data_IF_280489066040
#
_entry.id   IF_280489066040
#
_cell.length_a   1.000
_cell.length_b   1.000
_cell.length_c   1.000
_cell.angle_alpha   90.00
_cell.angle_beta   90.00
_cell.angle_gamma   90.00
#
_symmetry.space_group_name_H-M   'P 1'
#
loop_
_entity.id
_entity.type
_entity.pdbx_description
1 polymer ?
#
# COMPACT_ATOMS: atom_id res chain seq x y z
N UNK A 1 -12.45 -4.88 -27.38
CA UNK A 1 -12.51 -5.71 -27.57
C UNK A 1 -11.98 -6.86 -26.34
N UNK A 2 -12.37 -6.95 -25.72
CA UNK A 2 -12.36 -7.91 -24.14
C UNK A 2 -12.18 -9.15 -24.88
N UNK A 3 -11.03 -9.83 -24.49
CA UNK A 3 -10.85 -11.18 -24.90
C UNK A 3 -11.75 -12.15 -24.23
N UNK A 4 -12.51 -12.57 -24.51
CA UNK A 4 -13.05 -13.70 -23.70
C UNK A 4 -12.03 -14.82 -23.89
N UNK A 5 -11.84 -15.41 -22.50
CA UNK A 5 -10.79 -16.34 -22.06
C UNK A 5 -12.17 -17.66 -21.97
N UNK A 6 -12.44 -18.33 -23.10
CA UNK A 6 -12.84 -19.52 -22.91
C UNK A 6 -11.74 -20.44 -22.25
N UNK A 7 -12.75 -21.31 -21.66
CA UNK A 7 -11.92 -22.59 -20.87
C UNK A 7 -12.70 -24.02 -21.05
N UNK A 8 -11.65 -25.01 -20.93
CA UNK A 8 -12.71 -26.14 -20.78
C UNK A 8 -12.07 -26.85 -19.28
N UNK A 9 -13.24 -27.03 -18.28
CA UNK A 9 -13.06 -27.63 -17.24
C UNK A 9 -12.29 -29.33 -17.30
N UNK A 10 -11.23 -29.65 -16.29
CA UNK A 10 -10.93 -30.54 -16.55
C UNK A 10 -11.31 -31.49 -15.59
N UNK A 11 -12.41 -31.14 -14.87
CA UNK A 11 -13.08 -32.06 -14.04
C UNK A 11 -14.50 -32.31 -14.77
N UNK A 12 -15.28 -31.50 -15.27
CA UNK A 12 -16.63 -31.90 -15.62
C UNK A 12 -16.75 -31.64 -17.60
N UNK A 13 -15.36 -31.37 -18.06
CA UNK A 13 -15.20 -31.26 -19.75
C UNK A 13 -16.26 -29.75 -20.37
N UNK A 14 -16.65 -29.16 -19.18
CA UNK A 14 -17.96 -27.92 -19.89
C UNK A 14 -16.62 -27.37 -20.51
N UNK A 15 -17.40 -26.74 -21.61
CA UNK A 15 -16.40 -25.60 -22.17
C UNK A 15 -17.10 -24.07 -22.38
N UNK A 16 -17.25 -23.06 -21.51
CA UNK A 16 -17.66 -22.08 -21.37
C UNK A 16 -16.55 -20.71 -21.12
N UNK A 17 -17.49 -19.54 -20.59
CA UNK A 17 -16.53 -18.85 -19.46
C UNK A 17 -16.71 -18.62 -18.11
N UNK A 18 -15.24 -18.58 -17.87
CA UNK A 18 -14.99 -18.78 -16.57
C UNK A 18 -15.34 -17.49 -15.80
N UNK A 19 -15.71 -17.84 -14.46
CA UNK A 19 -16.19 -16.92 -13.21
C UNK A 19 -14.83 -16.65 -12.67
N UNK A 20 -14.65 -14.84 -13.19
CA UNK A 20 -13.55 -14.61 -12.31
C UNK A 20 -14.11 -14.19 -10.64
N UNK A 21 -13.25 -14.85 -9.62
CA UNK A 21 -13.82 -14.69 -8.00
C UNK A 21 -12.47 -14.55 -7.59
N UNK A 22 -11.98 -13.87 -6.55
CA UNK A 22 -10.97 -13.57 -5.26
C UNK A 22 -9.37 -13.66 -6.16
N UNK A 23 -9.36 -13.35 -7.41
CA UNK A 23 -8.47 -13.24 -8.37
C UNK A 23 -8.04 -14.81 -9.16
N UNK A 24 -8.83 -15.78 -9.27
CA UNK A 24 -8.69 -17.11 -9.52
C UNK A 24 -10.36 -16.97 -10.19
N UNK A 25 -10.06 -17.96 -11.76
CA UNK A 25 -11.06 -18.48 -12.62
C UNK A 25 -12.00 -19.91 -11.62
N UNK A 26 -13.07 -19.77 -12.09
CA UNK A 26 -13.95 -20.92 -11.42
C UNK A 26 -14.55 -21.39 -12.70
N UNK A 27 -15.03 -22.62 -13.08
CA UNK A 27 -15.73 -23.52 -13.73
C UNK A 27 -17.43 -22.53 -13.18
N UNK A 28 -18.14 -22.49 -14.41
CA UNK A 28 -19.38 -21.93 -14.22
C UNK A 28 -19.80 -23.02 -14.16
N UNK A 29 -20.14 -24.32 -14.32
CA UNK A 29 -20.81 -25.53 -14.36
C UNK A 29 -20.49 -26.68 -13.30
N UNK A 30 -19.25 -26.62 -12.43
CA UNK A 30 -18.95 -27.30 -11.23
C UNK A 30 -18.54 -26.80 -10.29
N UNK A 31 -18.48 -25.41 -10.31
CA UNK A 31 -17.26 -24.46 -9.35
C UNK A 31 -15.79 -24.88 -8.87
N UNK A 32 -15.68 -25.76 -9.52
CA UNK A 32 -13.82 -25.96 -9.75
C UNK A 32 -13.30 -25.01 -9.89
N UNK A 33 -11.96 -24.77 -8.53
CA UNK A 33 -11.06 -23.48 -8.64
C UNK A 33 -10.59 -24.05 -9.82
N UNK A 34 -9.96 -23.47 -10.85
CA UNK A 34 -8.71 -23.79 -12.22
C UNK A 34 -7.85 -23.25 -11.57
N UNK A 35 -6.58 -24.39 -11.08
CA UNK A 35 -5.48 -24.07 -11.14
C UNK A 35 -4.04 -23.34 -11.86
N UNK A 36 -4.72 -23.56 -13.15
CA UNK A 36 -3.93 -23.44 -13.92
C UNK A 36 -3.73 -21.92 -15.36
N UNK A 37 -5.03 -20.83 -14.76
CA UNK A 37 -4.51 -19.50 -14.94
C UNK A 37 -4.92 -19.27 -13.99
N UNK A 38 -3.58 -18.56 -13.88
CA UNK A 38 -2.95 -17.25 -12.72
C UNK A 38 -3.30 -15.98 -13.71
N UNK A 39 -4.13 -15.17 -13.62
CA UNK A 39 -4.22 -13.69 -14.42
C UNK A 39 -2.83 -13.15 -14.32
N UNK A 40 -1.88 -13.29 -14.91
CA UNK A 40 -0.46 -12.55 -15.87
C UNK A 40 -1.29 -11.26 -16.30
N UNK A 41 -1.74 -10.51 -15.74
CA UNK A 41 -1.92 -9.27 -16.20
C UNK A 41 -0.33 -8.66 -16.33
N UNK A 42 0.34 -9.15 -17.29
CA UNK A 42 1.29 -8.33 -18.05
C UNK A 42 0.19 -7.73 -18.68
N UNK A 43 0.30 -6.02 -18.45
CA UNK A 43 0.09 -4.84 -19.25
C UNK A 43 0.94 -5.10 -20.59
N UNK A 44 0.06 -5.12 -21.60
CA UNK A 44 0.44 -5.42 -23.24
C UNK A 44 1.28 -4.17 -23.19
N UNK A 45 2.64 -3.92 -23.24
CA UNK A 45 3.26 -3.08 -23.53
C UNK A 45 4.83 -3.42 -23.04
N UNK A 46 5.41 -4.45 -23.36
CA UNK A 46 7.09 -4.40 -23.51
C UNK A 46 7.11 -6.01 -23.49
N UNK A 47 6.57 -6.95 -24.55
CA UNK A 47 6.85 -7.75 -25.06
C UNK A 47 8.42 -7.47 -25.79
N UNK A 48 9.47 -7.99 -25.29
CA UNK A 48 11.26 -8.83 -25.57
C UNK A 48 11.06 -9.87 -23.94
N UNK A 49 10.84 -11.03 -24.85
CA UNK A 49 11.04 -12.11 -23.92
C UNK A 49 10.24 -13.30 -23.37
N UNK A 50 9.71 -14.40 -24.18
CA UNK A 50 9.00 -15.20 -23.30
C UNK A 50 9.53 -16.17 -22.94
N UNK A 51 9.56 -16.19 -21.93
CA UNK A 51 10.21 -17.56 -20.94
C UNK A 51 8.97 -17.67 -19.83
N UNK A 52 8.35 -19.34 -20.51
CA UNK A 52 7.83 -20.26 -19.68
C UNK A 52 8.64 -20.53 -18.42
N UNK A 53 7.93 -20.34 -16.69
CA UNK A 53 8.56 -20.89 -15.66
C UNK A 53 7.25 -21.74 -15.36
N UNK A 54 7.17 -23.33 -15.24
CA UNK A 54 6.34 -24.47 -14.89
C UNK A 54 6.58 -24.10 -13.45
N UNK A 55 5.82 -24.12 -12.53
CA UNK A 55 5.26 -24.13 -10.78
C UNK A 55 5.56 -25.33 -10.00
N UNK A 56 6.73 -26.04 -10.49
CA UNK A 56 7.32 -26.66 -10.17
C UNK A 56 8.44 -26.50 -9.07
N UNK A 57 8.63 -25.19 -8.82
CA UNK A 57 9.90 -24.76 -8.06
C UNK A 57 9.85 -23.58 -6.76
N UNK A 58 8.63 -23.94 -6.43
CA UNK A 58 8.77 -23.36 -4.83
C UNK A 58 8.60 -24.58 -3.61
N UNK A 59 9.49 -23.76 -2.95
CA UNK A 59 10.09 -25.07 -1.67
C UNK A 59 8.46 -24.83 -0.89
N UNK A 60 8.49 -25.44 0.24
CA UNK A 60 7.30 -25.51 0.86
C UNK A 60 7.61 -25.19 2.37
N UNK A 61 7.75 -24.43 3.03
CA UNK A 61 8.64 -23.88 4.23
C UNK A 61 7.38 -23.96 5.46
N UNK A 62 6.96 -24.99 6.09
CA UNK A 62 5.84 -25.07 7.34
C UNK A 62 6.50 -24.03 8.14
N UNK A 63 4.75 -23.51 8.75
CA UNK A 63 5.44 -22.99 9.68
C UNK A 63 5.31 -23.70 11.45
N UNK A 64 5.71 -22.93 12.77
CA UNK A 64 5.96 -23.74 13.62
C UNK A 64 4.75 -22.96 14.23
N UNK A 65 4.06 -23.67 14.77
CA UNK A 65 3.02 -23.85 15.90
C UNK A 65 3.74 -23.90 17.31
N UNK A 66 3.36 -22.76 17.95
CA UNK A 66 3.17 -22.10 19.46
C UNK A 66 2.70 -20.96 19.96
N UNK A 67 1.61 -20.96 20.51
CA UNK A 67 0.50 -19.80 20.64
C UNK A 67 1.65 -19.34 22.21
N UNK A 68 1.27 -17.65 21.67
CA UNK A 68 2.10 -16.78 23.10
C UNK A 68 0.62 -16.29 23.85
N UNK A 69 -0.26 -16.20 24.71
CA UNK A 69 -0.67 -15.63 25.22
C UNK A 69 -1.16 -13.93 25.65
N UNK A 70 -1.34 -13.18 25.08
CA UNK A 70 -1.08 -11.72 26.22
C UNK A 70 -2.50 -11.01 26.45
N UNK A 71 -2.77 -10.67 27.45
CA UNK A 71 -4.37 -10.41 27.71
C UNK A 71 -4.34 -8.93 27.55
N UNK A 72 -5.79 -8.37 27.55
CA UNK A 72 -5.92 -6.84 26.89
C UNK A 72 -5.75 -6.05 27.57
N UNK A 73 -5.44 -4.57 27.00
CA UNK A 73 -5.28 -3.41 27.73
C UNK A 73 -6.71 -2.92 27.32
N UNK A 74 -7.78 -2.49 28.28
CA UNK A 74 -8.73 -1.37 28.19
C UNK A 74 -8.04 -0.27 27.20
N UNK A 75 -9.52 -0.04 26.45
CA UNK A 75 -9.74 1.28 26.14
C UNK A 75 -9.47 2.38 25.59
N UNK A 76 -9.42 2.61 24.64
CA UNK A 76 -9.23 3.91 23.90
C UNK A 76 -10.81 4.30 23.03
N UNK A 77 -11.18 5.04 23.10
CA UNK A 77 -12.29 5.44 21.81
C UNK A 77 -12.92 6.74 22.10
N UNK A 78 -12.53 7.93 21.34
CA UNK A 78 -13.12 9.03 21.33
C UNK A 78 -12.89 9.72 19.85
N UNK A 79 -11.66 8.91 18.68
CA UNK A 79 -12.22 9.45 18.14
C UNK A 79 -12.64 9.58 16.52
N UNK A 80 -13.44 8.10 16.74
CA UNK A 80 -14.49 7.67 15.78
C UNK A 80 -15.67 8.54 15.55
N UNK A 81 -16.24 8.95 16.46
CA UNK A 81 -17.70 9.94 16.73
C UNK A 81 -17.45 10.99 15.87
N UNK A 82 -16.01 11.67 15.89
CA UNK A 82 -15.81 13.23 15.16
C UNK A 82 -15.39 13.05 13.71
N UNK A 83 -15.23 11.94 13.05
CA UNK A 83 -15.14 11.65 11.71
C UNK A 83 -16.79 11.63 11.72
N UNK A 84 -17.58 10.41 11.88
CA UNK A 84 -18.73 10.55 11.90
C UNK A 84 -19.43 11.64 11.45
N UNK A 85 -19.62 12.50 12.54
CA UNK A 85 -19.53 13.85 12.88
C UNK A 85 -19.36 15.03 11.34
N UNK A 86 -18.23 15.05 11.10
CA UNK A 86 -17.47 15.71 10.30
C UNK A 86 -18.42 15.38 8.92
N UNK A 87 -18.82 14.33 8.87
CA UNK A 87 -19.34 13.69 7.35
C UNK A 87 -21.10 14.10 7.22
N UNK A 88 -21.46 14.41 8.67
CA UNK A 88 -23.03 15.11 8.60
C UNK A 88 -23.96 13.77 8.63
N UNK A 89 -23.43 12.86 8.95
CA UNK A 89 -24.18 11.55 9.18
C UNK A 89 -24.97 10.95 10.36
N UNK A 90 -25.56 11.76 11.21
CA UNK A 90 -26.01 11.96 12.70
C UNK A 90 -27.69 12.37 12.37
N UNK A 91 -28.46 10.64 12.21
CA UNK A 91 -30.01 11.23 12.34
C UNK A 91 -30.24 10.33 13.68
N UNK A 92 -30.99 11.22 14.35
CA UNK A 92 -32.01 11.42 15.85
C UNK A 92 -32.02 10.09 16.29
N UNK A 93 -31.78 9.45 15.64
CA UNK A 93 -32.63 8.08 16.30
C UNK A 93 -31.66 7.43 17.05
N UNK A 94 -31.54 8.16 18.70
CA UNK A 94 -31.20 7.45 19.68
C UNK A 94 -32.44 6.28 20.17
N UNK A 95 -32.17 5.43 20.21
CA UNK A 95 -32.84 3.96 20.83
C UNK A 95 -31.98 4.02 22.26
N UNK A 96 -32.53 4.80 23.12
CA UNK A 96 -31.85 4.56 24.59
C UNK A 96 -31.89 3.06 25.40
N UNK A 97 -31.48 2.33 24.73
CA UNK A 97 -31.64 0.70 25.55
C UNK A 97 -31.45 0.58 26.98
N UNK A 98 -32.31 1.07 28.11
CA UNK A 98 -32.49 0.96 29.44
C UNK A 98 -32.36 -0.41 29.60
N UNK A 99 -31.26 -0.57 30.34
CA UNK A 99 -30.89 -1.88 31.03
C UNK A 99 -32.00 -2.00 32.56
N UNK A 100 -33.10 -2.70 32.84
CA UNK A 100 -33.52 -2.67 33.63
C UNK A 100 -33.54 -4.35 33.61
N UNK A 101 -33.58 -4.46 35.34
CA UNK A 101 -32.86 -6.12 36.17
C UNK A 101 -34.47 -6.64 35.89
N UNK A 102 -33.98 -8.04 35.84
CA UNK A 102 -34.93 -9.35 35.81
C UNK A 102 -34.95 -9.34 37.30
N UNK A 103 -36.09 -9.68 38.08
CA UNK A 103 -36.46 -10.79 39.20
C UNK A 103 -37.56 -11.30 38.81
N UNK A 104 -37.23 -12.87 39.49
CA UNK A 104 -38.55 -13.95 39.03
C UNK A 104 -39.99 -13.80 39.58
N UNK A 105 -40.45 -14.61 38.46
CA UNK A 105 -41.69 -15.41 39.23
C UNK A 105 -43.15 -15.05 38.34
N UNK A 106 -43.53 -15.27 37.26
CA UNK A 106 -45.11 -16.76 37.64
C UNK A 106 -45.54 -16.81 36.05
N UNK A 107 -46.08 -17.81 36.29
CA UNK A 107 -46.61 -18.90 34.74
C UNK A 107 -47.69 -18.57 34.93
N UNK A 108 -48.04 -18.73 33.27
CA UNK A 108 -49.21 -19.10 32.47
C UNK A 108 -50.00 -17.76 31.59
N UNK A 109 -50.33 -17.91 30.58
CA UNK A 109 -50.65 -19.11 29.48
C UNK A 109 -50.28 -18.48 27.86
N UNK A 110 -49.29 -19.24 27.03
CA UNK A 110 -49.57 -19.77 25.57
C UNK A 110 -50.34 -18.61 24.88
N UNK A 111 -49.79 -17.46 24.29
CA UNK A 111 -49.23 -16.62 22.84
C UNK A 111 -48.36 -18.04 22.13
N UNK A 112 -49.18 -17.88 20.65
CA UNK A 112 -48.32 -18.61 19.68
C UNK A 112 -47.00 -17.63 19.49
N UNK A 113 -45.86 -18.28 19.39
CA UNK A 113 -44.31 -17.79 19.63
C UNK A 113 -44.61 -17.95 17.58
N UNK A 114 -45.14 -17.13 16.94
CA UNK A 114 -44.83 -17.09 15.29
C UNK A 114 -44.72 -15.50 15.06
N UNK A 115 -43.77 -15.38 14.12
CA UNK A 115 -43.16 -13.84 13.64
C UNK A 115 -42.59 -13.38 14.71
N UNK A 116 -41.22 -14.27 15.22
CA UNK A 116 -39.64 -13.60 15.15
C UNK A 116 -39.74 -13.06 14.18
N UNK A 117 -39.93 -11.68 14.08
CA UNK A 117 -39.05 -10.47 13.45
C UNK A 117 -37.90 -10.78 13.05
N UNK A 118 -37.48 -11.28 11.99
CA UNK A 118 -36.34 -11.06 10.62
C UNK A 118 -36.13 -9.98 10.52
N UNK A 119 -35.77 -9.06 11.64
CA UNK A 119 -35.09 -8.06 10.79
C UNK A 119 -34.34 -7.94 9.42
N UNK A 120 -35.75 -7.84 8.42
CA UNK A 120 -35.33 -7.82 7.10
C UNK A 120 -34.35 -6.21 6.85
N UNK A 121 -33.31 -6.12 6.58
CA UNK A 121 -31.81 -5.61 6.65
C UNK A 121 -32.71 -4.59 5.28
N UNK A 122 -33.28 -3.40 5.31
CA UNK A 122 -33.34 -2.26 4.44
C UNK A 122 -32.49 -2.42 3.53
N UNK A 123 -32.59 -2.65 1.93
CA UNK A 123 -31.73 -2.19 0.85
C UNK A 123 -30.73 -1.04 1.62
N UNK A 124 -31.55 -0.05 1.63
CA UNK A 124 -30.42 1.61 2.58
C UNK A 124 -29.76 1.25 3.53
N UNK A 125 -29.89 -0.09 4.72
CA UNK A 125 -29.25 -0.15 5.44
C UNK A 125 -27.96 -0.65 5.44
N UNK A 126 -28.15 -1.70 4.24
CA UNK A 126 -27.59 -2.49 3.30
C UNK A 126 -26.11 -1.50 2.89
N UNK A 127 -26.47 -0.52 1.71
CA UNK A 127 -25.51 0.02 1.24
C UNK A 127 -24.83 1.12 1.83
N UNK A 128 -25.60 1.43 2.96
CA UNK A 128 -24.88 2.36 4.56
C UNK A 128 -23.73 1.60 4.82
N UNK A 129 -24.26 0.61 5.41
CA UNK A 129 -23.45 -0.34 6.26
C UNK A 129 -22.26 -0.50 5.33
N UNK A 130 -22.05 -1.04 4.07
CA UNK A 130 -21.01 -1.59 3.31
C UNK A 130 -20.11 -0.52 3.26
N UNK A 131 -20.76 0.94 3.05
CA UNK A 131 -20.11 1.73 2.59
C UNK A 131 -19.10 2.40 3.89
N UNK A 132 -20.10 2.41 4.98
CA UNK A 132 -19.65 3.06 6.42
C UNK A 132 -18.42 2.00 6.85
N UNK A 133 -18.27 0.73 6.43
CA UNK A 133 -17.72 -0.59 6.92
C UNK A 133 -16.35 -0.04 6.50
N UNK A 134 -16.08 0.16 4.54
CA UNK A 134 -15.34 0.51 3.73
C UNK A 134 -14.51 1.24 4.20
N UNK A 135 -14.84 2.59 3.96
CA UNK A 135 -14.39 3.89 4.61
C UNK A 135 -13.92 3.97 5.76
N UNK A 136 -14.34 3.54 6.70
CA UNK A 136 -13.79 3.19 8.33
C UNK A 136 -12.73 2.46 8.46
N UNK A 137 -12.75 0.93 7.52
CA UNK A 137 -11.80 0.24 8.01
C UNK A 137 -10.32 0.81 6.96
N UNK A 138 -10.59 1.57 5.74
CA UNK A 138 -9.61 2.27 5.30
C UNK A 138 -8.63 3.50 5.85
N UNK A 139 -9.39 4.15 7.19
CA UNK A 139 -9.26 5.42 8.28
C UNK A 139 -8.44 4.53 8.93
N UNK A 140 -8.64 3.19 9.28
CA UNK A 140 -8.15 2.43 10.75
C UNK A 140 -6.75 2.23 9.76
N UNK A 141 -6.80 1.59 8.64
CA UNK A 141 -5.41 1.33 8.16
C UNK A 141 -4.33 2.80 8.01
N UNK A 142 -4.93 3.69 7.75
CA UNK A 142 -4.27 5.47 7.97
C UNK A 142 -3.63 5.39 9.45
N UNK A 143 -4.79 5.47 10.29
CA UNK A 143 -4.60 5.48 11.44
C UNK A 143 -3.03 4.62 11.95
N UNK A 144 -3.08 3.33 11.87
CA UNK A 144 -2.72 1.94 12.05
C UNK A 144 -0.57 2.50 11.18
N UNK A 145 -0.56 2.79 10.06
CA UNK A 145 0.49 3.07 9.50
C UNK A 145 1.13 4.41 9.92
N UNK A 146 0.14 5.68 10.61
CA UNK A 146 0.89 7.04 11.20
C UNK A 146 1.09 6.63 12.37
N UNK A 147 0.26 5.62 13.38
CA UNK A 147 0.85 4.69 14.84
C UNK A 147 2.14 4.16 14.40
N UNK A 148 2.40 3.21 13.36
CA UNK A 148 3.85 2.69 13.42
C UNK A 148 4.53 3.65 12.73
N UNK A 149 4.41 5.17 11.79
CA UNK A 149 5.65 6.43 11.40
C UNK A 149 6.06 6.70 12.69
N UNK A 150 5.14 6.94 13.54
CA UNK A 150 6.04 7.72 14.83
C UNK A 150 6.13 7.09 15.72
N UNK A 151 5.70 5.78 16.17
CA UNK A 151 6.40 4.97 17.48
C UNK A 151 8.13 4.00 16.80
N UNK A 152 7.37 3.83 15.35
CA UNK A 152 9.22 2.88 15.23
C UNK A 152 9.96 3.50 14.19
N UNK A 153 9.50 4.56 13.06
CA UNK A 153 9.69 5.27 12.37
C UNK A 153 10.60 6.58 12.81
N UNK A 154 10.04 6.99 13.94
CA UNK A 154 10.29 8.04 14.61
C UNK A 154 10.16 9.48 13.41
N UNK A 155 8.89 9.41 13.06
CA UNK A 155 8.30 10.57 11.80
C UNK A 155 7.92 11.25 13.11
N UNK A 156 7.68 13.06 12.20
CA UNK A 156 7.06 13.86 13.18
C UNK A 156 5.64 13.30 13.47
N UNK A 157 4.86 13.53 15.01
CA UNK A 157 3.80 13.31 15.49
C UNK A 157 2.58 14.16 14.63
N UNK A 158 3.04 15.24 14.34
CA UNK A 158 2.38 16.61 12.70
C UNK A 158 1.55 15.52 11.87
N UNK A 159 2.11 14.45 11.58
CA UNK A 159 1.79 14.03 10.77
C UNK A 159 0.13 13.52 10.92
N UNK A 160 -0.23 12.78 12.20
CA UNK A 160 -1.32 12.67 12.70
C UNK A 160 -2.25 13.90 12.26
N UNK A 161 -2.09 15.51 12.75
CA UNK A 161 -3.00 16.42 12.77
C UNK A 161 -2.89 16.31 10.80
N UNK A 162 -2.14 16.26 10.15
CA UNK A 162 -2.38 16.76 8.46
C UNK A 162 -2.98 15.39 7.29
N UNK A 163 -2.94 13.60 8.18
CA UNK A 163 -3.41 12.87 7.50
C UNK A 163 -5.23 13.53 7.55
N UNK A 164 -5.57 13.60 8.36
CA UNK A 164 -7.25 13.72 8.62
C UNK A 164 -7.80 14.77 7.40
N UNK A 165 -7.53 16.03 7.58
CA UNK A 165 -7.80 17.07 6.54
C UNK A 165 -7.73 16.47 5.07
N UNK A 166 -6.52 15.73 4.59
CA UNK A 166 -6.27 15.17 3.79
C UNK A 166 -7.30 14.05 3.68
N UNK A 167 -7.35 12.88 3.98
CA UNK A 167 -8.57 11.97 3.87
C UNK A 167 -9.60 12.58 3.66
N UNK A 168 -9.92 13.47 5.00
CA UNK A 168 -11.59 14.06 4.36
C UNK A 168 -11.87 14.93 3.43
N UNK A 169 -10.60 15.48 2.58
CA UNK A 169 -10.58 15.92 1.39
C UNK A 169 -10.83 14.96 0.67
N UNK A 170 -9.85 14.32 0.12
CA UNK A 170 -9.73 13.15 -1.05
C UNK A 170 -11.12 12.19 -1.14
N UNK A 171 -11.83 11.93 0.00
CA UNK A 171 -12.94 10.80 0.60
C UNK A 171 -14.10 12.00 -0.10
N UNK A 172 -14.18 12.96 0.08
CA UNK A 172 -15.41 13.92 0.21
C UNK A 172 -15.25 14.53 -1.37
N UNK A 173 -14.19 14.32 -2.34
CA UNK A 173 -14.36 14.67 -3.65
C UNK A 173 -14.30 13.34 -4.58
N UNK A 174 -14.37 12.41 -3.34
CA UNK A 174 -14.44 10.92 -4.56
C UNK A 174 -16.16 10.48 -4.99
N UNK A 175 -16.62 11.43 -3.98
CA UNK A 175 -18.80 11.80 -4.42
C UNK A 175 -19.24 10.23 -3.99
N UNK A 176 -18.38 9.59 -2.91
CA UNK A 176 -18.43 7.90 -2.31
C UNK A 176 -19.72 8.28 -1.29
N UNK A 177 -20.01 9.30 -0.81
CA UNK A 177 -21.06 10.00 0.12
C UNK A 177 -22.44 10.77 -0.59
N UNK A 178 -22.35 11.07 -1.72
CA UNK A 178 -23.54 11.25 -2.66
C UNK A 178 -24.74 10.62 -1.90
N UNK A 179 -25.89 11.30 -2.83
CA UNK A 179 -26.88 10.56 -1.85
C UNK A 179 -27.60 9.32 -2.77
N UNK A 180 -26.98 9.96 -4.24
CA UNK A 180 -27.50 9.09 -5.46
C UNK A 180 -26.46 8.09 -5.61
N UNK A 181 -25.11 7.77 -5.19
CA UNK A 181 -23.61 6.72 -4.84
C UNK A 181 -24.42 5.56 -5.28
N UNK A 182 -25.12 5.30 -4.28
CA UNK A 182 -25.58 3.83 -4.39
C UNK A 182 -26.49 3.08 -5.61
N UNK A 183 -27.31 4.42 -6.29
CA UNK A 183 -28.29 4.00 -7.45
C UNK A 183 -27.50 4.03 -8.67
N UNK A 184 -26.22 4.79 -8.88
CA UNK A 184 -25.95 5.08 -9.94
C UNK A 184 -24.45 3.58 -9.68
N UNK A 185 -24.11 3.27 -8.97
CA UNK A 185 -23.34 2.25 -8.74
C UNK A 185 -23.83 0.75 -9.52
N UNK A 186 -25.58 0.66 -8.98
CA UNK A 186 -26.21 -0.52 -9.77
C UNK A 186 -26.64 -0.12 -10.96
N UNK A 187 -26.98 1.52 -11.49
CA UNK A 187 -27.27 1.30 -13.00
C UNK A 187 -25.75 1.10 -13.76
N UNK A 188 -24.66 1.88 -13.11
CA UNK A 188 -23.56 1.45 -14.21
C UNK A 188 -23.17 -0.11 -14.51
N UNK A 189 -23.66 -0.89 -13.34
CA UNK A 189 -23.33 -2.20 -13.47
C UNK A 189 -24.64 -2.98 -14.82
N UNK A 190 -25.71 -2.39 -14.36
CA UNK A 190 -26.62 -2.94 -15.33
C UNK A 190 -26.73 -1.93 -16.62
N UNK A 191 -25.63 -1.29 -16.95
CA UNK A 191 -25.05 -0.52 -18.59
C UNK A 191 -23.99 -1.28 -19.04
N UNK A 192 -23.60 -2.28 -18.09
CA UNK A 192 -22.32 -2.72 -18.86
C UNK A 192 -23.16 -4.05 -19.29
N UNK A 193 -23.82 -4.72 -19.11
CA UNK A 193 -24.17 -5.78 -19.64
C UNK A 193 -25.38 -5.54 -21.10
N UNK A 194 -25.09 -5.98 -22.18
CA UNK A 194 -25.32 -5.94 -22.85
C UNK A 194 -27.11 -6.68 -23.76
N UNK A 195 -26.99 -7.35 -22.63
CA UNK A 195 -28.08 -8.94 -22.50
C UNK A 195 -29.76 -7.96 -22.05
N UNK A 196 -30.78 -8.71 -22.73
CA UNK A 196 -32.18 -8.99 -22.09
C UNK A 196 -31.89 -9.60 -20.66
N UNK A 197 -32.47 -9.30 -19.91
CA UNK A 197 -32.61 -9.71 -18.38
C UNK A 197 -33.40 -10.86 -18.73
N UNK A 198 -32.22 -12.36 -18.54
CA UNK A 198 -32.89 -13.39 -17.99
C UNK A 198 -33.34 -13.86 -16.88
N UNK A 199 -34.29 -14.71 -16.67
CA UNK A 199 -34.34 -15.51 -15.47
C UNK A 199 -33.35 -16.48 -14.77
N UNK A 200 -32.52 -15.32 -14.25
CA UNK A 200 -31.43 -16.09 -13.46
C UNK A 200 -31.63 -16.83 -12.04
N UNK A 201 -31.59 -17.94 -12.10
CA UNK A 201 -31.32 -18.83 -10.95
C UNK A 201 -30.20 -18.14 -9.51
N UNK A 202 -31.19 -17.36 -8.62
CA UNK A 202 -30.54 -16.83 -7.38
C UNK A 202 -30.50 -18.08 -6.85
N UNK A 203 -29.33 -18.67 -6.59
CA UNK A 203 -28.94 -19.44 -5.33
C UNK A 203 -28.79 -19.43 -3.85
N UNK A 204 -30.15 -20.33 -3.38
CA UNK A 204 -30.85 -20.12 -2.59
C UNK A 204 -30.03 -20.03 -1.02
N UNK A 205 -28.79 -19.78 -1.07
CA UNK A 205 -27.56 -19.01 0.00
C UNK A 205 -28.40 -17.05 0.18
N UNK A 206 -28.32 -16.66 -1.13
CA UNK A 206 -28.18 -15.39 -1.25
C UNK A 206 -29.03 -14.71 -1.40
N UNK A 207 -30.51 -15.82 -1.80
CA UNK A 207 -31.75 -14.96 -2.10
C UNK A 207 -32.11 -13.64 -1.35
N UNK A 208 -31.85 -13.53 0.01
CA UNK A 208 -31.84 -11.99 0.92
C UNK A 208 -31.22 -11.32 0.79
N UNK A 209 -30.63 -11.34 -0.03
CA UNK A 209 -29.75 -9.53 -0.46
C UNK A 209 -30.24 -9.40 -1.60
N UNK A 210 -29.75 -8.18 -1.73
CA UNK A 210 -30.07 -7.30 -2.68
C UNK A 210 -29.43 -7.46 -4.34
N UNK A 211 -30.34 -7.42 -5.55
CA UNK A 211 -29.62 -7.97 -6.74
C UNK A 211 -29.73 -6.55 -7.39
N UNK A 212 -29.26 -6.30 -8.54
CA UNK A 212 -29.07 -5.74 -9.64
C UNK A 212 -30.75 -6.83 -10.78
N UNK A 213 -30.62 -5.94 -11.59
CA UNK A 213 -31.71 -6.46 -13.16
C UNK A 213 -31.06 -8.08 -13.57
N UNK A 214 -30.08 -7.98 -13.44
CA UNK A 214 -29.45 -8.84 -13.71
C UNK A 214 -28.80 -10.57 -13.13
N UNK A 215 -29.37 -10.22 -11.56
CA UNK A 215 -29.48 -11.31 -10.58
C UNK A 215 -28.21 -11.13 -10.06
N UNK A 216 -27.81 -10.09 -10.29
CA UNK A 216 -26.01 -10.13 -9.55
C UNK A 216 -26.00 -9.00 -8.46
N UNK A 217 -25.37 -9.71 -7.31
CA UNK A 217 -25.29 -9.31 -5.94
C UNK A 217 -25.07 -7.92 -5.53
N UNK A 218 -25.89 -6.96 -5.25
CA UNK A 218 -25.67 -5.71 -5.45
C UNK A 218 -25.06 -5.69 -4.52
N UNK A 219 -24.42 -6.38 -3.03
CA UNK A 219 -23.43 -5.72 -2.66
C UNK A 219 -21.86 -5.84 -3.02
N UNK A 220 -21.63 -6.69 -3.88
CA UNK A 220 -20.45 -6.94 -4.85
C UNK A 220 -20.22 -5.38 -5.61
N UNK A 221 -21.52 -5.26 -6.11
CA UNK A 221 -21.56 -4.00 -6.80
C UNK A 221 -20.77 -2.97 -6.15
N UNK A 222 -21.65 -2.77 -5.30
CA UNK A 222 -21.38 -1.40 -4.35
C UNK A 222 -19.96 -1.03 -3.62
N UNK A 223 -19.59 -2.50 -3.38
CA UNK A 223 -18.03 -2.70 -2.89
C UNK A 223 -17.17 -2.19 -3.85
N UNK A 224 -17.48 -2.98 -5.58
CA UNK A 224 -16.47 -2.96 -6.44
C UNK A 224 -16.56 -1.14 -6.80
N UNK A 225 -17.27 -0.28 -6.68
CA UNK A 225 -17.82 0.83 -6.99
C UNK A 225 -16.99 1.37 -5.42
N UNK A 226 -16.66 0.93 -4.44
CA UNK A 226 -16.23 1.92 -3.23
C UNK A 226 -14.43 1.77 -3.70
N UNK A 227 -14.05 0.38 -4.16
CA UNK A 227 -12.77 -0.09 -4.15
C UNK A 227 -12.11 0.73 -5.48
N UNK A 228 -12.83 0.72 -6.42
CA UNK A 228 -12.67 1.96 -7.63
C UNK A 228 -12.23 3.15 -7.47
N UNK A 229 -13.59 3.65 -6.87
CA UNK A 229 -13.16 5.19 -6.39
C UNK A 229 -12.05 5.36 -5.25
N UNK A 230 -11.79 4.78 -4.43
CA UNK A 230 -10.68 4.35 -3.30
C UNK A 230 -9.94 3.31 -3.39
N UNK A 231 -9.25 3.05 -4.19
CA UNK A 231 -8.51 1.90 -3.72
C UNK A 231 -7.37 1.95 -2.29
N UNK A 232 -7.37 0.44 -1.91
CA UNK A 232 -6.61 -0.05 -0.39
C UNK A 232 -5.52 1.04 -0.64
N UNK A 233 -4.93 0.89 -1.66
CA UNK A 233 -3.19 1.43 -2.05
C UNK A 233 -3.42 3.10 -1.58
N UNK A 234 -4.65 3.67 -1.47
CA UNK A 234 -4.99 5.07 -0.94
C UNK A 234 -4.39 5.17 0.29
N UNK A 235 -4.61 4.72 1.13
CA UNK A 235 -4.27 4.34 2.60
C UNK A 235 -2.96 4.93 2.76
N UNK A 236 -2.02 3.99 1.77
CA UNK A 236 -0.36 4.04 2.25
C UNK A 236 -0.32 5.59 1.58
N UNK A 237 -0.61 5.86 0.50
CA UNK A 237 -0.37 7.20 -0.31
C UNK A 237 -0.55 8.14 0.84
N UNK A 238 -1.75 8.37 1.11
CA UNK A 238 -2.50 9.61 2.21
C UNK A 238 -1.08 9.89 3.20
N UNK A 239 -0.92 8.34 3.58
CA UNK A 239 0.01 8.39 4.87
C UNK A 239 1.40 9.03 4.47
N UNK A 240 1.51 8.78 3.03
CA UNK A 240 2.93 9.29 2.65
C UNK A 240 3.22 11.09 2.43
N UNK A 241 1.85 11.33 1.56
CA UNK A 241 1.77 12.72 1.68
C UNK A 241 1.48 13.27 3.18
N UNK A 242 1.00 13.02 3.83
CA UNK A 242 1.38 13.61 5.89
C UNK A 242 3.07 13.63 5.57
N UNK A 243 3.66 12.37 5.70
CA UNK A 243 5.32 13.07 5.77
C UNK A 243 5.55 13.76 5.10
N UNK A 244 5.08 13.73 3.17
CA UNK A 244 5.61 14.87 2.49
C UNK A 244 5.47 16.08 3.22
N UNK A 245 3.93 16.61 3.35
CA UNK A 245 3.92 17.78 3.52
C UNK A 245 4.46 18.43 4.79
N UNK A 246 4.70 17.57 6.08
CA UNK A 246 5.64 17.48 7.29
C UNK A 246 7.11 18.03 7.26
N UNK A 247 7.54 17.61 5.44
CA UNK A 247 8.50 17.89 5.45
C UNK A 247 9.23 16.86 5.71
N UNK A 248 9.25 15.59 6.01
CA UNK A 248 10.02 14.63 6.66
C UNK A 248 10.76 13.99 6.24
N UNK A 249 11.98 13.21 6.31
CA UNK A 249 12.89 12.86 5.13
C UNK A 249 12.68 11.64 5.05
N UNK A 250 11.26 11.30 4.57
CA UNK A 250 10.85 9.58 3.98
C UNK A 250 10.93 9.73 2.26
N UNK A 251 11.19 9.06 1.89
CA UNK A 251 11.07 8.66 0.45
C UNK A 251 9.95 7.47 -0.13
N UNK A 252 9.60 7.48 -1.48
CA UNK A 252 8.38 6.26 -1.30
C UNK A 252 9.28 5.09 -1.71
N UNK A 253 10.43 5.12 -1.70
CA UNK A 253 11.63 3.49 -1.26
C UNK A 253 11.19 3.00 -0.24
N UNK A 254 11.27 4.12 0.83
CA UNK A 254 11.18 3.79 2.55
C UNK A 254 9.52 3.15 2.63
N UNK A 255 8.73 4.00 2.47
CA UNK A 255 7.60 3.56 2.47
C UNK A 255 7.23 1.89 2.17
N UNK A 256 7.44 1.63 0.59
CA UNK A 256 7.39 0.37 -0.02
C UNK A 256 8.05 -0.44 0.77
N UNK A 257 9.59 -0.21 0.99
CA UNK A 257 10.30 -0.97 1.82
C UNK A 257 9.62 -1.60 3.23
N UNK A 258 9.20 -0.70 3.89
CA UNK A 258 8.80 -0.86 5.10
C UNK A 258 7.42 -1.89 5.15
N UNK A 259 6.34 -1.49 4.16
CA UNK A 259 5.19 -2.18 4.00
C UNK A 259 5.70 -3.91 3.55
N UNK A 260 6.61 -3.89 3.18
CA UNK A 260 7.32 -5.00 2.29
C UNK A 260 8.08 -6.03 3.38
N UNK A 261 8.34 -5.48 4.49
CA UNK A 261 9.23 -5.95 5.60
C UNK A 261 8.13 -6.23 7.01
N UNK A 262 6.83 -5.78 6.65
CA UNK A 262 5.33 -6.18 7.47
C UNK A 262 5.86 -4.72 8.67
N UNK A 263 6.44 -4.07 8.30
CA UNK A 263 6.80 -2.84 10.13
C UNK A 263 5.91 -1.67 9.63
N UNK A 264 5.61 -1.45 8.40
CA UNK A 264 4.68 -0.73 8.19
C UNK A 264 3.48 -1.38 7.87
N UNK A 265 2.14 -1.49 8.78
CA UNK A 265 0.93 -1.84 8.54
C UNK A 265 0.34 -1.71 7.57
N UNK A 266 0.25 -2.45 6.35
CA UNK A 266 -0.14 -2.59 5.32
C UNK A 266 -1.08 -3.82 4.68
N UNK A 267 -0.02 -5.09 4.05
CA UNK A 267 -0.16 -6.06 3.83
C UNK A 267 -1.31 -6.99 5.33
N UNK A 268 -0.52 -6.82 6.33
CA UNK A 268 -1.53 -6.95 7.80
C UNK A 268 -2.51 -6.70 8.66
N UNK A 269 -2.82 -5.52 8.05
CA UNK A 269 -3.65 -4.01 8.57
C UNK A 269 -4.91 -5.15 9.01
N UNK A 270 -5.32 -5.95 7.75
CA UNK A 270 -7.09 -6.55 7.67
C UNK A 270 -7.05 -7.55 8.92
N UNK A 271 -5.69 -8.49 9.59
CA UNK A 271 -5.79 -9.10 11.00
C UNK A 271 -6.56 -8.30 11.98
N UNK A 272 -5.73 -7.07 12.39
CA UNK A 272 -6.00 -6.09 13.11
C UNK A 272 -7.29 -5.57 13.05
N UNK A 273 -8.12 -5.24 12.14
CA UNK A 273 -9.41 -4.48 11.21
C UNK A 273 -10.41 -5.55 11.83
N UNK A 274 -10.23 -6.80 11.55
CA UNK A 274 -10.88 -7.72 11.92
C UNK A 274 -11.16 -7.50 13.90
N UNK A 275 -10.40 -7.63 14.66
CA UNK A 275 -10.63 -7.56 15.95
C UNK A 275 -10.80 -6.20 16.42
N UNK A 276 -10.79 -4.73 15.82
CA UNK A 276 -11.40 -3.66 16.07
C UNK A 276 -12.97 -3.62 15.64
N UNK A 277 -13.31 -3.98 14.51
CA UNK A 277 -14.61 -3.37 13.85
C UNK A 277 -16.10 -4.13 14.34
N UNK A 278 -15.18 -5.28 14.82
CA UNK A 278 -16.52 -6.65 15.29
C UNK A 278 -17.25 -6.97 14.04
N UNK A 279 -18.45 -7.91 14.79
CA UNK A 279 -19.17 -8.63 13.44
C UNK A 279 -19.73 -7.29 12.57
N UNK A 280 -19.60 -7.57 11.41
CA UNK A 280 -20.82 -7.14 10.36
C UNK A 280 -22.33 -7.13 10.60
N UNK A 281 -23.42 -6.15 10.67
CA UNK A 281 -24.34 -6.08 11.03
C UNK A 281 -25.52 -6.59 9.32
N UNK A 282 -24.94 -5.69 8.60
CA UNK A 282 -25.49 -6.23 7.20
C UNK A 282 -24.92 -6.22 6.17
N UNK A 283 -23.09 -6.74 6.48
CA UNK A 283 -22.23 -6.71 5.25
C UNK A 283 -21.67 -7.78 5.37
N UNK A 284 -22.25 -8.99 3.86
CA UNK A 284 -21.69 -10.04 3.75
C UNK A 284 -20.11 -10.16 3.24
N UNK A 285 -18.87 -8.61 3.20
CA UNK A 285 -18.30 -9.45 2.66
C UNK A 285 -17.22 -9.20 3.91
N UNK A 286 -16.35 -10.05 3.63
CA UNK A 286 -14.65 -9.97 4.85
C UNK A 286 -14.18 -9.14 4.54
N UNK A 287 -13.38 -9.14 5.59
CA UNK A 287 -12.55 -7.86 5.96
C UNK A 287 -11.11 -8.38 5.14
N UNK A 288 -11.17 -9.51 5.08
CA UNK A 288 -9.75 -9.80 4.37
C UNK A 288 -10.15 -9.53 2.64
N UNK A 289 -11.43 -9.56 2.35
CA UNK A 289 -11.49 -9.19 1.30
C UNK A 289 -11.54 -7.70 0.59
N UNK A 290 -12.16 -7.04 1.61
CA UNK A 290 -11.75 -5.54 1.37
C UNK A 290 -10.71 -4.85 1.53
N UNK A 291 -9.80 -5.40 2.40
CA UNK A 291 -8.18 -4.26 2.93
C UNK A 291 -7.02 -5.34 2.87
N UNK A 292 -7.39 -5.94 2.07
CA UNK A 292 -6.37 -7.04 1.88
C UNK A 292 -5.02 -6.43 0.34
N UNK A 293 -4.41 -5.51 0.50
CA UNK A 293 -3.55 -5.82 -0.47
C UNK A 293 -3.53 -7.02 -1.45
N UNK A 294 -3.20 -6.70 -3.07
CA UNK A 294 -3.26 -8.20 -3.50
C UNK A 294 -1.60 -7.64 -3.98
N UNK A 295 -1.31 -6.47 -4.23
CA UNK A 295 0.14 -6.28 -5.08
C UNK A 295 1.02 -5.16 -4.21
N UNK A 296 2.33 -5.07 -4.05
CA UNK A 296 3.12 -4.15 -3.51
C UNK A 296 2.96 -2.97 -4.40
N UNK A 297 2.93 -2.14 -4.19
CA UNK A 297 3.33 -0.85 -5.38
C UNK A 297 4.54 -0.41 -5.06
N UNK A 298 4.60 -0.14 -6.59
CA UNK A 298 5.99 0.64 -7.23
C UNK A 298 6.62 1.93 -6.81
N UNK A 299 7.53 1.85 -6.42
CA UNK A 299 8.06 3.42 -5.81
C UNK A 299 7.60 4.07 -6.87
N UNK A 300 7.81 4.85 -7.76
CA UNK A 300 7.24 5.06 -9.17
C UNK A 300 5.71 5.52 -8.90
N UNK A 301 4.97 4.10 -8.69
CA UNK A 301 3.75 4.45 -8.35
C UNK A 301 2.74 5.10 -7.52
N UNK A 302 4.06 4.82 -6.61
CA UNK A 302 3.45 5.42 -5.33
C UNK A 302 3.51 7.34 -5.24
N UNK A 303 4.41 7.88 -6.09
CA UNK A 303 4.81 8.91 -6.11
C UNK A 303 3.96 9.60 -7.06
N UNK A 304 3.57 8.66 -8.30
CA UNK A 304 2.95 9.43 -9.23
C UNK A 304 1.26 9.31 -8.47
N UNK A 305 0.66 8.93 -7.44
CA UNK A 305 -0.32 8.86 -6.86
C UNK A 305 -0.74 9.72 -6.16
N UNK A 306 0.74 10.39 -5.15
CA UNK A 306 0.54 11.06 -4.20
C UNK A 306 0.73 12.66 -4.68
N UNK A 307 1.06 12.35 -6.25
CA UNK A 307 1.02 13.94 -6.41
C UNK A 307 -0.36 13.85 -7.29
N UNK A 308 -1.22 12.92 -7.82
CA UNK A 308 -2.12 12.78 -8.74
C UNK A 308 -3.52 13.35 -7.40
N UNK A 309 -3.08 12.69 -5.84
CA UNK A 309 -4.59 12.86 -5.20
C UNK A 309 -3.54 14.21 -4.73
N UNK A 310 -2.66 14.40 -4.85
CA UNK A 310 -2.88 15.94 -4.27
C UNK A 310 -3.50 17.27 -5.17
N UNK A 311 -3.30 17.22 -6.12
CA UNK A 311 -3.80 17.95 -7.47
C UNK A 311 -5.62 17.56 -7.56
N UNK A 312 -5.90 16.27 -7.55
CA UNK A 312 -7.44 15.92 -7.01
C UNK A 312 -7.79 16.88 -6.13
N UNK A 313 -7.38 16.48 -4.52
CA UNK A 313 -7.81 17.54 -3.89
C UNK A 313 -7.39 19.02 -3.59
N UNK A 314 -7.06 19.36 -4.53
CA UNK A 314 -6.66 20.91 -4.65
C UNK A 314 -5.32 21.14 -3.89
N UNK A 315 -4.95 20.18 -3.08
CA UNK A 315 -3.45 20.42 -2.03
C UNK A 315 -2.20 20.98 -3.09
N UNK A 316 -1.67 22.26 -2.09
CA UNK A 316 -0.61 22.71 -2.66
C UNK A 316 0.90 21.58 -1.78
N UNK A 317 1.23 21.41 -2.30
CA UNK A 317 2.72 20.75 -1.80
C UNK A 317 3.77 21.68 -1.71
N UNK A 318 4.09 21.08 -0.86
CA UNK A 318 6.12 21.69 -0.79
C UNK A 318 7.00 21.09 -1.40
N UNK A 319 7.97 21.49 -1.71
CA UNK A 319 9.24 20.86 -2.48
C UNK A 319 9.43 19.71 -1.63
N UNK A 320 10.32 18.86 -1.78
CA UNK A 320 11.10 17.42 -1.61
C UNK A 320 11.91 18.22 -0.53
N UNK A 321 12.48 17.51 0.71
CA UNK A 321 13.38 18.33 1.43
C UNK A 321 14.43 17.88 1.27
N UNK A 322 15.01 18.38 -0.15
CA UNK A 322 16.64 17.70 -0.68
C UNK A 322 17.54 17.66 0.82
N UNK A 323 17.83 19.01 1.36
CA UNK A 323 18.82 19.04 2.44
C UNK A 323 18.44 17.31 3.68
N UNK A 324 17.24 17.42 4.25
CA UNK A 324 17.12 16.79 5.59
C UNK A 324 17.50 15.28 4.54
N UNK A 325 17.29 14.54 3.39
CA UNK A 325 17.19 13.60 2.99
C UNK A 325 18.90 12.75 2.47
N UNK A 326 19.57 14.58 1.74
CA UNK A 326 21.07 14.13 1.95
C UNK A 326 21.40 14.14 3.14
N UNK A 327 21.29 14.51 3.68
CA UNK A 327 21.76 14.52 5.41
C UNK A 327 21.44 13.00 6.05
N UNK A 328 20.70 12.50 5.53
CA UNK A 328 20.50 11.01 6.15
C UNK A 328 20.93 9.92 5.35
N UNK A 329 20.82 10.26 3.87
CA UNK A 329 21.76 9.56 3.02
C UNK A 329 23.47 9.47 3.81
N UNK A 330 24.14 10.76 3.76
CA UNK A 330 25.44 10.85 4.24
C UNK A 330 25.79 10.19 5.79
N UNK A 331 24.72 10.11 6.37
CA UNK A 331 24.30 9.14 7.90
C UNK A 331 24.18 8.09 7.85
N UNK A 332 23.63 7.59 6.99
CA UNK A 332 23.23 6.14 6.46
C UNK A 332 24.85 5.39 6.31
N UNK A 333 25.23 6.07 5.28
CA UNK A 333 26.37 5.86 4.76
C UNK A 333 27.73 6.02 5.19
N UNK A 334 27.19 6.68 6.82
CA UNK A 334 28.43 6.90 7.41
C UNK A 334 29.86 7.85 6.93
N UNK A 335 29.90 8.70 5.99
CA UNK A 335 30.43 10.04 4.69
C UNK A 335 30.35 11.01 6.17
N UNK A 336 31.47 12.01 5.99
CA UNK A 336 31.38 13.23 6.53
C UNK A 336 30.39 14.08 6.22
N UNK A 337 29.41 14.48 6.43
CA UNK A 337 28.15 15.09 6.22
C UNK A 337 28.34 17.16 6.39
N UNK A 338 29.56 17.37 7.10
CA UNK A 338 30.01 18.41 7.30
C UNK A 338 30.59 18.98 6.26
N UNK A 339 31.55 17.82 5.34
CA UNK A 339 32.14 18.21 4.18
C UNK A 339 31.29 18.36 3.21
N UNK A 340 30.46 16.97 2.70
CA UNK A 340 30.02 16.72 1.46
C UNK A 340 28.25 17.52 1.64
N UNK A 341 27.43 17.96 2.44
CA UNK A 341 26.67 17.97 2.69
C UNK A 341 26.47 19.73 1.76
N UNK A 342 27.56 20.55 2.01
CA UNK A 342 26.99 21.93 1.61
C UNK A 342 27.41 21.99 -0.08
N UNK A 343 28.60 21.20 -0.18
CA UNK A 343 28.44 21.22 -2.01
C UNK A 343 27.19 20.27 -2.51
N UNK A 344 27.32 19.66 -2.15
CA UNK A 344 25.72 19.10 -2.45
C UNK A 344 24.57 20.05 -2.60
N UNK A 345 24.31 20.46 -1.81
CA UNK A 345 23.07 21.96 -1.70
C UNK A 345 23.38 22.80 -2.34
N UNK A 346 25.01 23.44 -2.71
CA UNK A 346 25.15 24.31 -3.84
C UNK A 346 25.27 23.45 -5.38
N UNK A 347 25.28 22.58 -5.88
CA UNK A 347 25.04 21.83 -6.74
C UNK A 347 23.76 21.57 -6.98
N UNK A 348 23.08 21.46 -6.09
CA UNK A 348 21.63 20.96 -5.92
C UNK A 348 20.75 22.86 -6.33
N UNK A 349 21.00 23.26 -5.99
CA UNK A 349 20.37 24.83 -6.32
C UNK A 349 20.73 25.13 -7.47
N UNK A 350 22.38 24.94 -8.04
CA UNK A 350 22.63 25.23 -9.35
C UNK A 350 22.16 24.71 -10.78
N UNK A 351 21.52 23.23 -10.05
CA UNK A 351 20.91 22.76 -10.97
C UNK A 351 19.60 22.75 -11.41
N UNK A 352 19.11 22.85 -10.13
CA UNK A 352 17.26 22.73 -10.30
C UNK A 352 16.80 23.62 -10.10
N UNK A 353 16.38 24.77 -10.84
CA UNK A 353 15.38 25.67 -11.10
C UNK A 353 14.35 25.08 -11.79
N UNK A 354 13.35 25.16 -11.29
CA UNK A 354 12.73 25.49 -9.73
C UNK A 354 12.46 23.56 -9.04
N UNK A 355 12.17 23.85 -8.16
CA UNK A 355 12.24 22.59 -6.55
C UNK A 355 12.11 21.68 -7.43
N UNK A 356 12.60 20.51 -6.41
CA UNK A 356 12.28 19.30 -6.65
C UNK A 356 10.67 19.10 -6.31
N UNK A 357 9.74 19.08 -7.43
CA UNK A 357 8.58 18.14 -6.85
C UNK A 357 8.36 16.81 -7.00
N UNK A 358 7.29 16.90 -6.40
CA UNK A 358 6.76 14.80 -6.44
C UNK A 358 6.55 15.08 -7.62
N UNK A 359 6.98 13.89 -8.75
CA UNK A 359 6.86 13.71 -10.23
C UNK A 359 5.47 13.49 -10.54
N UNK A 360 4.79 14.30 -11.47
CA UNK A 360 3.47 13.77 -11.78
C UNK A 360 2.98 13.17 -13.32
N UNK A 361 4.00 12.98 -13.50
CA UNK A 361 4.62 12.28 -15.05
C UNK A 361 3.36 11.19 -15.11
N UNK A 362 2.57 10.43 -15.21
CA UNK A 362 2.48 9.32 -15.77
C UNK A 362 3.35 8.86 -17.28
N UNK A 363 3.93 10.13 -17.98
CA UNK A 363 4.14 10.42 -19.75
C UNK A 363 5.65 10.38 -20.08
N UNK A 364 5.87 11.11 -19.12
CA UNK A 364 7.30 11.80 -19.17
C UNK A 364 8.69 11.29 -18.42
N UNK A 365 9.96 10.60 -18.88
CA UNK A 365 10.66 10.37 -18.29
C UNK A 365 11.74 11.22 -17.07
N UNK A 366 10.70 11.88 -16.39
CA UNK A 366 11.29 12.54 -14.65
C UNK A 366 11.19 11.45 -14.01
N UNK A 367 12.94 11.68 -13.81
CA UNK A 367 13.36 10.39 -12.30
C UNK A 367 12.73 10.65 -11.47
N UNK A 368 12.20 9.42 -10.71
CA UNK A 368 11.91 9.68 -9.64
C UNK A 368 12.26 10.86 -8.38
N UNK A 369 11.76 11.24 -7.69
CA UNK A 369 12.61 12.32 -6.54
C UNK A 369 13.95 11.84 -5.74
N UNK A 370 13.85 10.72 -5.29
CA UNK A 370 14.73 9.95 -4.87
C UNK A 370 16.17 9.87 -5.22
N UNK A 371 15.99 9.44 -7.19
CA UNK A 371 17.15 9.00 -7.80
C UNK A 371 17.88 10.43 -8.01
N UNK A 372 17.29 11.79 -8.22
CA UNK A 372 17.73 12.99 -8.49
C UNK A 372 18.24 13.27 -6.71
N UNK A 373 18.05 12.91 -5.71
CA UNK A 373 18.69 13.45 -4.62
C UNK A 373 20.32 12.74 -4.55
N UNK A 374 19.58 11.34 -4.64
CA UNK A 374 21.42 10.53 -4.75
C UNK A 374 22.49 11.14 -5.68
N UNK A 375 21.55 11.44 -7.22
CA UNK A 375 22.83 11.87 -8.31
C UNK A 375 23.08 13.30 -7.78
N UNK A 376 22.87 13.90 -7.07
CA UNK A 376 23.59 15.24 -6.75
C UNK A 376 24.42 14.86 -5.38
N UNK A 377 24.22 13.70 -4.34
CA UNK A 377 25.06 13.56 -3.72
C UNK A 377 26.39 13.12 -4.27
N UNK A 378 26.52 11.80 -5.26
CA UNK A 378 27.19 11.36 -6.37
C UNK A 378 27.94 12.28 -6.77
N UNK A 379 27.39 13.13 -7.50
CA UNK A 379 28.25 14.32 -8.04
C UNK A 379 29.33 15.22 -6.83
N UNK A 380 28.54 15.62 -5.90
CA UNK A 380 29.20 16.30 -4.98
C UNK A 380 30.34 15.33 -4.55
N UNK A 381 30.19 13.83 -4.06
CA UNK A 381 31.07 13.13 -3.78
C UNK A 381 32.32 13.08 -5.00
N UNK A 382 32.08 12.97 -6.13
CA UNK A 382 32.78 12.78 -7.17
C UNK A 382 33.86 14.20 -7.55
N UNK A 383 33.10 14.95 -7.45
CA UNK A 383 34.08 16.45 -7.60
C UNK A 383 35.18 16.68 -6.45
N UNK A 384 34.60 16.22 -5.00
CA UNK A 384 34.78 16.78 -3.55
C UNK A 384 36.31 15.78 -3.50
N UNK A 385 36.22 14.44 -3.65
CA UNK A 385 37.08 13.72 -3.59
C UNK A 385 37.94 13.46 -5.53
N UNK A 386 37.68 14.24 -5.83
CA UNK A 386 38.10 14.18 -7.28
C UNK A 386 38.19 12.81 -8.36
N UNK A 387 37.33 12.18 -8.06
CA UNK A 387 37.25 10.75 -8.92
C UNK A 387 36.51 10.97 -10.18
N UNK A 388 37.89 11.30 -10.94
CA UNK A 388 37.38 11.61 -12.53
C UNK A 388 37.35 10.19 -12.87
N UNK A 389 36.80 9.82 -14.29
CA UNK A 389 36.62 8.57 -14.67
C UNK A 389 37.65 8.06 -15.81
N UNK A 390 38.70 8.58 -15.43
CA UNK A 390 40.23 8.39 -16.09
C UNK A 390 41.04 6.81 -15.71
N UNK A 391 40.32 6.40 -15.27
CA UNK A 391 40.14 4.70 -14.69
C UNK A 391 41.74 4.84 -13.53
N UNK A 392 42.36 5.75 -13.09
CA UNK A 392 43.62 6.09 -12.07
C UNK A 392 43.37 4.70 -11.36
N UNK A 393 41.59 4.79 -10.60
CA UNK A 393 41.34 4.57 -9.44
C UNK A 393 41.21 3.12 -9.61
N UNK A 394 40.66 2.38 -11.01
CA UNK A 394 40.88 1.33 -10.79
C UNK A 394 42.24 0.21 -10.84
N UNK A 395 43.01 1.41 -11.06
CA UNK A 395 44.55 0.51 -10.58
C UNK A 395 45.43 0.82 -9.65
N UNK A 396 44.39 1.80 -8.64
CA UNK A 396 44.78 1.87 -7.45
C UNK A 396 44.08 0.73 -6.25
N UNK A 397 43.17 -0.36 -6.48
CA UNK A 397 42.11 -0.84 -6.04
C UNK A 397 43.42 -2.07 -5.85
N UNK A 398 43.85 -2.98 -7.28
CA UNK A 398 44.52 -3.30 -7.66
C UNK A 398 45.99 -3.61 -6.70
N UNK A 399 46.59 -2.71 -6.36
CA UNK A 399 47.90 -2.34 -5.64
C UNK A 399 47.50 -3.14 -4.01
N UNK A 400 46.74 -3.06 -3.38
CA UNK A 400 46.29 -3.42 -2.29
C UNK A 400 46.37 -4.74 -1.28
N UNK A 401 46.17 -5.85 -2.46
CA UNK A 401 46.16 -6.85 -2.04
C UNK A 401 47.27 -7.68 -1.67
N UNK A 402 48.94 -6.76 -2.19
CA UNK A 402 50.11 -7.79 -2.33
C UNK A 402 51.10 -7.15 -0.50
N UNK A 403 50.50 -6.07 0.07
CA UNK A 403 50.67 -5.55 1.58
C UNK A 403 49.97 -5.97 3.00
N UNK A 404 50.30 -7.27 2.92
CA UNK A 404 50.37 -7.91 4.34
C UNK A 404 51.88 -7.42 4.92
N UNK A 405 51.70 -6.70 5.44
CA UNK A 405 52.82 -6.97 6.64
C UNK A 405 53.80 -5.94 6.73
N UNK A 406 53.35 -4.63 7.77
CA UNK A 406 53.85 -3.78 8.76
C UNK A 406 53.19 -3.60 9.54
N UNK A 407 52.97 -4.12 11.03
CA UNK A 407 52.42 -3.86 12.93
C UNK A 407 53.35 -2.34 12.70
N UNK A 408 52.26 -1.34 13.25
CA UNK A 408 52.85 -0.59 13.99
C UNK A 408 51.34 0.10 14.92
N UNK A 409 51.84 0.46 16.28
CA UNK A 409 50.99 0.36 16.92
C UNK A 409 49.87 1.82 17.39
N UNK A 410 48.79 1.40 17.89
CA UNK A 410 47.91 2.57 18.46
C UNK A 410 48.17 3.83 19.00
N UNK A 411 48.15 4.81 18.83
CA UNK A 411 47.77 6.10 19.06
C UNK A 411 47.57 7.37 17.96
N UNK A 412 46.00 7.68 18.27
CA UNK A 412 45.29 8.50 17.93
C UNK A 412 44.31 9.00 17.03
N UNK A 413 42.80 8.67 18.01
CA UNK A 413 41.77 8.90 17.88
C UNK A 413 41.72 10.41 17.37
N UNK A 414 42.46 11.09 16.07
CA UNK A 414 41.67 11.89 15.71
C UNK A 414 40.72 11.27 14.54
N UNK A 415 39.32 11.95 14.24
CA UNK A 415 38.80 11.93 13.05
C UNK A 415 39.89 11.83 11.68
N UNK A 416 40.28 10.84 11.34
CA UNK A 416 41.34 10.66 10.31
C UNK A 416 40.27 10.72 8.74
N UNK A 417 40.43 12.35 8.19
CA UNK A 417 39.75 12.89 7.27
C UNK A 417 39.64 12.26 6.08
N UNK A 418 38.41 11.17 5.77
CA UNK A 418 38.59 10.10 4.84
C UNK A 418 39.17 10.83 3.54
N UNK A 419 40.43 10.81 2.92
CA UNK A 419 41.12 10.55 1.98
C UNK A 419 40.02 9.88 0.72
N UNK A 420 39.87 10.03 -1.06
CA UNK A 420 39.68 9.62 -1.69
C UNK A 420 39.48 7.60 -1.50
N UNK A 421 41.02 6.97 -1.12
CA UNK A 421 40.92 5.57 -1.03
C UNK A 421 40.41 5.56 0.44
N UNK A 422 40.54 6.40 1.21
CA UNK A 422 39.84 5.32 2.22
C UNK A 422 37.76 5.44 1.96
N UNK A 423 37.71 6.67 1.70
CA UNK A 423 36.08 6.81 0.85
C UNK A 423 35.64 5.51 0.27
N UNK A 424 36.92 4.98 -0.46
CA UNK A 424 36.20 3.97 -1.50
C UNK A 424 35.90 2.84 -0.65
N UNK A 425 37.06 2.33 0.06
CA UNK A 425 36.88 1.20 0.76
C UNK A 425 35.64 1.01 1.74
N UNK A 426 35.32 2.13 2.15
CA UNK A 426 34.36 2.24 3.09
C UNK A 426 33.49 2.25 2.23
N UNK A 427 32.71 2.52 1.22
CA UNK A 427 31.54 2.75 0.52
C UNK A 427 32.19 1.07 0.08
N UNK A 428 32.46 0.21 -0.32
CA UNK A 428 32.65 -0.79 -0.84
C UNK A 428 32.49 -1.78 0.34
N UNK A 429 33.00 -1.58 1.77
CA UNK A 429 32.76 -2.26 2.61
C UNK A 429 31.07 -2.32 2.80
N UNK A 430 30.67 -1.28 3.12
CA UNK A 430 28.94 -0.75 3.63
C UNK A 430 28.23 -1.78 2.02
N UNK A 431 29.01 -2.07 1.08
CA UNK A 431 28.15 -2.47 -0.07
C UNK A 431 27.93 -4.35 -0.13
N UNK A 432 29.26 -4.95 0.13
CA UNK A 432 29.37 -6.14 0.40
C UNK A 432 28.39 -6.64 2.14
N UNK A 433 28.22 -5.64 3.17
CA UNK A 433 27.23 -5.90 3.79
C UNK A 433 26.35 -6.11 3.32
N UNK A 434 25.37 -5.05 3.26
CA UNK A 434 24.21 -5.13 2.42
C UNK A 434 24.16 -5.85 1.32
N UNK A 435 24.91 -6.30 0.81
CA UNK A 435 24.89 -7.23 -0.27
C UNK A 435 24.57 -8.96 0.03
N UNK A 436 25.47 -9.16 1.43
CA UNK A 436 25.29 -10.37 2.26
C UNK A 436 24.00 -10.32 3.04
N UNK A 437 23.31 -9.13 3.11
CA UNK A 437 22.16 -9.61 4.00
C UNK A 437 20.45 -9.47 2.71
N UNK A 438 20.99 -9.07 1.82
CA UNK A 438 20.07 -8.89 0.88
C UNK A 438 20.11 -9.51 -0.27
N UNK A 439 21.09 -11.11 -0.25
CA UNK A 439 21.26 -11.94 -1.28
C UNK A 439 22.08 -10.96 -2.10
N UNK A 440 23.39 -10.85 -3.14
CA UNK A 440 23.91 -10.82 -4.02
C UNK A 440 23.11 -10.26 -5.40
N UNK A 441 23.13 -8.81 -5.30
CA UNK A 441 21.87 -8.34 -6.79
C UNK A 441 23.54 -7.92 -7.19
N UNK A 442 23.53 -9.01 -8.37
CA UNK A 442 24.65 -8.17 -9.13
C UNK A 442 24.30 -7.09 -10.06
N UNK A 443 24.80 -6.24 -10.00
CA UNK A 443 24.49 -4.74 -10.58
C UNK A 443 26.26 -4.40 -11.16
N UNK A 444 27.29 -4.68 -10.95
CA UNK A 444 28.72 -4.69 -11.22
C UNK A 444 29.46 -5.45 -12.20
N UNK A 445 28.65 -6.11 -12.88
CA UNK A 445 29.61 -6.72 -13.88
C UNK A 445 29.52 -6.39 -15.47
N UNK A 446 28.74 -4.96 -15.35
CA UNK A 446 28.04 -4.66 -16.45
C UNK A 446 28.77 -2.85 -17.21
N UNK A 447 29.68 -2.40 -16.32
CA UNK A 447 30.02 -1.27 -16.22
C UNK A 447 31.60 -0.92 -17.13
N UNK A 448 31.76 -2.52 -17.51
CA UNK A 448 33.15 -2.89 -17.81
C UNK A 448 33.24 -2.73 -19.26
N UNK A 449 31.97 -2.76 -19.87
CA UNK A 449 31.86 -3.08 -21.31
C UNK A 449 30.70 -2.72 -22.29
N UNK A 450 31.15 -0.91 -22.06
CA UNK A 450 30.64 -0.17 -23.38
C UNK A 450 31.87 0.95 -23.05
N UNK A 451 32.87 0.63 -23.61
CA UNK A 451 34.11 2.25 -24.53
C UNK A 451 34.34 1.63 -25.32
N UNK A 452 33.49 2.26 -26.51
CA UNK A 452 34.37 2.11 -27.82
C UNK A 452 34.53 3.86 -28.39
#
# INVERSE_FOLDING_TARGET
MADVVTFTCQSCTYEGEALESDGFYYCSACGEKNLDVVDTGAEEEDAIGAGIYLASHQRRTAAPTDAVYVQPISQCNPSQSNFLRKLGLEDDSQVKLKAENVDQSQCDPSNPADFGGSTVVSIEQYYKEIRLRYIMGLQMMIELQCEALVKEFKVTPLICGLVGPIWLRFVSKTGVFDDDWADKAIHDSEMQNEGEPEDYNIRGKYKSEPHNMFGQRAAFIWFRSLRNRIPVVCTIVVSYLACHIAREAIMPSDMIKWTCEGKLPYFSAFLELESRMGPPVACPISSSLMFRPQRALSVHKLESCASSISQFIGLELPPVNFYALAYRYLEKLSLPVEKILPYACRIYEWSMSPDLWLSLSKDYFKLPTHVCVVSVLVVAIRILYNINGYGEWEKSLSHNDSAKDSAKDPVEQQKHELDCTGLLQHLHAIYNEIADTHGKVIYLSSCSTYVV
#
